data_IF_476064125026
#
_entry.id   IF_476064125026
#
_cell.length_a   1.000
_cell.length_b   1.000
_cell.length_c   1.000
_cell.angle_alpha   90.00
_cell.angle_beta   90.00
_cell.angle_gamma   90.00
#
_symmetry.space_group_name_H-M   'P 1'
#
loop_
_entity.id
_entity.type
_entity.pdbx_description
1 polymer ?
#
# COMPACT_ATOMS: atom_id res chain seq x y z
N UNK A 1 -8.83 -22.49 32.44
CA UNK A 1 -7.90 -23.31 32.04
C UNK A 1 -7.79 -23.03 30.04
N UNK A 2 -9.13 -23.50 29.54
CA UNK A 2 -9.46 -23.50 27.84
C UNK A 2 -9.27 -21.80 27.16
N UNK A 3 -9.52 -21.14 27.84
CA UNK A 3 -9.07 -19.77 27.08
C UNK A 3 -8.04 -19.53 27.16
N UNK A 4 -6.75 -19.82 28.43
CA UNK A 4 -5.44 -20.07 27.76
C UNK A 4 -4.89 -20.50 26.87
N UNK A 5 -5.44 -21.56 26.51
CA UNK A 5 -4.84 -22.75 25.39
C UNK A 5 -5.49 -21.80 24.08
N UNK A 6 -6.45 -21.74 24.21
CA UNK A 6 -7.46 -21.22 22.83
C UNK A 6 -6.11 -19.69 22.40
N UNK A 7 -6.01 -18.78 23.30
CA UNK A 7 -4.99 -17.88 23.00
C UNK A 7 -3.56 -18.02 22.90
N UNK A 8 -3.27 -19.19 23.33
CA UNK A 8 -1.58 -19.66 23.08
C UNK A 8 -1.95 -20.49 21.67
N UNK A 9 -2.69 -20.97 21.39
CA UNK A 9 -2.92 -21.32 19.65
C UNK A 9 -2.94 -20.68 18.99
N UNK A 10 -3.34 -19.39 19.10
CA UNK A 10 -3.92 -18.23 18.06
C UNK A 10 -2.74 -17.41 17.86
N UNK A 11 -2.20 -17.58 18.63
CA UNK A 11 -0.60 -16.90 18.76
C UNK A 11 0.70 -17.65 18.27
N UNK A 12 0.56 -19.07 18.42
CA UNK A 12 1.25 -20.22 17.49
C UNK A 12 0.50 -19.65 15.94
N UNK A 13 -0.96 -20.05 15.86
CA UNK A 13 -1.34 -19.74 14.11
C UNK A 13 -0.27 -18.92 13.88
N UNK A 14 -1.08 -17.53 14.10
CA UNK A 14 -0.59 -16.12 13.75
C UNK A 14 0.96 -16.01 13.09
N UNK A 15 1.99 -17.05 14.38
CA UNK A 15 3.29 -17.08 14.33
C UNK A 15 3.49 -17.32 12.80
N UNK A 16 3.13 -18.55 12.68
CA UNK A 16 3.02 -19.58 11.56
C UNK A 16 2.61 -18.76 10.44
N UNK A 17 1.57 -18.37 10.58
CA UNK A 17 0.83 -17.49 9.09
C UNK A 17 1.99 -16.21 8.48
N UNK A 18 2.67 -15.61 9.64
CA UNK A 18 3.71 -14.23 9.44
C UNK A 18 4.83 -14.75 9.15
N UNK A 19 5.48 -16.28 9.34
CA UNK A 19 6.37 -16.84 9.03
C UNK A 19 6.25 -17.60 7.22
N UNK A 20 4.97 -17.57 6.89
CA UNK A 20 5.08 -18.09 5.53
C UNK A 20 4.68 -16.86 4.94
N UNK A 21 4.08 -15.71 5.14
CA UNK A 21 3.89 -14.64 4.84
C UNK A 21 5.33 -13.75 4.02
N UNK A 22 6.26 -14.07 5.46
CA UNK A 22 7.68 -13.62 5.41
C UNK A 22 8.66 -14.03 4.03
N UNK A 23 8.23 -15.42 3.34
CA UNK A 23 8.93 -16.26 2.31
C UNK A 23 8.17 -15.34 1.18
N UNK A 24 7.03 -14.69 0.96
CA UNK A 24 6.93 -14.44 0.23
C UNK A 24 7.80 -13.21 -0.54
N UNK A 25 7.59 -12.57 0.64
CA UNK A 25 8.56 -11.29 0.42
C UNK A 25 10.35 -11.46 -0.11
N UNK A 26 11.14 -12.99 0.64
CA UNK A 26 12.04 -13.15 0.45
C UNK A 26 12.50 -14.20 -0.68
N UNK A 27 11.21 -14.29 -1.43
CA UNK A 27 11.44 -15.86 -2.82
C UNK A 27 12.41 -15.66 -3.91
N UNK A 28 12.54 -13.84 -3.69
CA UNK A 28 13.80 -13.37 -5.31
C UNK A 28 14.71 -12.96 -4.20
N UNK A 29 15.73 -13.56 -5.36
CA UNK A 29 17.10 -13.21 -4.34
C UNK A 29 17.37 -11.72 -4.67
N UNK A 30 16.83 -11.16 -5.63
CA UNK A 30 17.06 -9.41 -5.98
C UNK A 30 16.54 -8.58 -4.47
N UNK A 31 15.45 -9.45 -4.08
CA UNK A 31 14.78 -8.65 -2.35
C UNK A 31 15.78 -8.50 -1.45
N UNK A 32 15.46 -7.37 -0.85
CA UNK A 32 16.13 -7.07 0.40
C UNK A 32 15.18 -6.54 1.30
N UNK A 33 15.27 -7.17 2.41
CA UNK A 33 13.82 -7.42 3.37
C UNK A 33 14.66 -7.56 4.82
N UNK A 34 14.68 -6.02 5.54
CA UNK A 34 15.42 -5.96 6.92
C UNK A 34 14.45 -7.22 7.58
N UNK A 35 15.98 -7.34 8.69
CA UNK A 35 15.61 -8.11 9.91
C UNK A 35 14.45 -7.80 10.43
N UNK A 36 14.75 -6.69 11.11
CA UNK A 36 13.26 -6.39 12.03
C UNK A 36 12.34 -5.83 11.57
N UNK A 37 11.65 -6.01 10.12
CA UNK A 37 10.56 -5.88 9.42
C UNK A 37 9.35 -6.45 10.23
N UNK A 38 8.14 -5.64 10.47
CA UNK A 38 7.51 -6.39 11.29
C UNK A 38 6.21 -6.41 10.25
N UNK A 39 5.54 -7.89 10.20
CA UNK A 39 4.35 -7.98 10.24
C UNK A 39 3.19 -8.18 10.81
N UNK A 40 2.08 -7.44 10.63
CA UNK A 40 0.88 -7.82 12.07
C UNK A 40 0.31 -9.45 10.99
N UNK A 41 -1.15 -9.25 11.23
CA UNK A 41 -2.33 -10.25 11.22
C UNK A 41 -2.86 -9.55 10.20
N UNK A 42 -3.65 -10.92 9.45
CA UNK A 42 -5.23 -10.74 8.59
C UNK A 42 -4.49 -10.10 6.93
N UNK A 43 -3.33 -9.66 6.94
CA UNK A 43 -2.87 -9.48 5.41
C UNK A 43 -3.28 -10.49 4.63
N UNK A 44 -3.57 -9.75 3.34
CA UNK A 44 -3.70 -10.67 2.73
C UNK A 44 -2.71 -10.72 1.23
N UNK A 45 -1.91 -11.41 0.34
CA UNK A 45 -0.94 -10.96 0.18
C UNK A 45 -1.26 -12.20 -1.78
N UNK A 46 -0.68 -11.50 -3.04
CA UNK A 46 -0.53 -11.58 -4.17
C UNK A 46 0.77 -11.18 -4.51
N UNK A 47 2.13 -11.60 -4.35
CA UNK A 47 3.16 -11.80 -4.69
C UNK A 47 4.01 -12.65 -5.81
N UNK A 48 4.42 -12.24 -6.92
CA UNK A 48 5.26 -13.10 -7.54
C UNK A 48 6.27 -13.46 -7.39
N UNK A 49 6.76 -14.62 -7.73
CA UNK A 49 7.76 -15.09 -7.18
C UNK A 49 9.15 -14.02 -8.19
N UNK A 50 8.81 -13.37 -8.95
CA UNK A 50 9.94 -12.34 -9.55
C UNK A 50 9.42 -11.55 -9.39
N UNK A 51 8.46 -10.46 -8.36
CA UNK A 51 8.91 -9.40 -7.65
C UNK A 51 9.84 -8.94 -7.06
N UNK A 52 10.28 -7.41 -7.10
CA UNK A 52 11.52 -6.96 -6.25
C UNK A 52 10.92 -6.17 -5.56
N UNK A 53 11.26 -6.66 -4.38
CA UNK A 53 10.67 -5.74 -2.69
C UNK A 53 11.82 -5.40 -2.63
N UNK A 54 11.72 -4.40 -1.52
CA UNK A 54 13.41 -3.58 -0.47
C UNK A 54 12.32 -3.26 0.60
N UNK A 55 11.99 -3.72 1.21
CA UNK A 55 11.71 -3.28 2.71
C UNK A 55 13.21 -3.05 3.65
N UNK A 56 13.30 -1.80 4.28
CA UNK A 56 14.12 -1.07 5.18
C UNK A 56 13.98 -1.46 6.40
N UNK A 57 14.80 -0.78 7.46
CA UNK A 57 15.05 -0.96 8.89
C UNK A 57 13.34 -0.51 9.38
N UNK A 58 12.93 -1.05 10.68
CA UNK A 58 11.54 -0.85 11.38
C UNK A 58 10.46 -0.48 10.48
N UNK A 59 10.44 -1.18 9.58
CA UNK A 59 9.30 -0.84 8.40
C UNK A 59 7.83 -1.70 9.06
N UNK A 60 6.58 -1.69 9.27
CA UNK A 60 5.50 -2.11 9.96
C UNK A 60 4.44 -2.02 9.07
N UNK A 61 4.07 -3.80 8.34
CA UNK A 61 2.99 -3.67 7.36
C UNK A 61 1.73 -4.24 8.51
N UNK A 62 1.10 -3.45 9.22
CA UNK A 62 0.58 -4.14 10.26
C UNK A 62 -0.78 -4.57 9.93
N UNK A 63 -1.95 -4.63 10.34
CA UNK A 63 -3.02 -5.62 9.68
C UNK A 63 -3.94 -5.27 8.73
N UNK A 64 -4.29 -6.19 7.83
CA UNK A 64 -6.09 -6.54 7.15
C UNK A 64 -5.37 -5.40 5.54
N UNK A 65 -4.17 -5.58 5.63
CA UNK A 65 -3.66 -4.86 4.19
C UNK A 65 -3.86 -5.72 2.65
N UNK A 66 -4.10 -5.34 1.73
CA UNK A 66 -4.34 -6.27 0.73
C UNK A 66 -2.62 -5.92 -0.15
N UNK A 67 -1.90 -6.72 0.01
CA UNK A 67 -0.82 -6.42 -0.66
C UNK A 67 -0.82 -7.18 -1.76
N UNK A 68 -0.43 -6.55 -3.39
CA UNK A 68 -0.12 -6.99 -4.72
C UNK A 68 0.98 -6.89 -5.31
N UNK A 69 2.13 -7.77 -5.71
CA UNK A 69 3.61 -7.03 -6.32
C UNK A 69 3.32 -8.33 -7.33
N UNK A 70 2.99 -7.93 -8.94
CA UNK A 70 3.10 -8.89 -9.77
C UNK A 70 4.13 -8.70 -10.53
N UNK A 71 4.57 -9.95 -11.45
CA UNK A 71 5.94 -10.14 -12.42
C UNK A 71 6.41 -9.02 -12.66
N UNK A 72 7.82 -9.13 -11.69
CA UNK A 72 9.01 -8.24 -12.26
C UNK A 72 9.01 -6.67 -11.39
N UNK A 73 7.68 -6.30 -11.18
CA UNK A 73 6.96 -4.89 -10.16
C UNK A 73 7.91 -4.69 -9.24
N UNK A 74 8.14 -3.55 -8.61
CA UNK A 74 9.21 -3.01 -7.88
C UNK A 74 8.42 -2.55 -6.68
N UNK A 75 8.30 -3.03 -5.52
CA UNK A 75 7.67 -2.53 -4.26
C UNK A 75 9.17 -1.96 -3.37
N UNK A 76 9.30 -1.04 -2.97
CA UNK A 76 10.32 0.05 -2.09
C UNK A 76 9.47 0.43 -0.54
N UNK A 77 10.12 0.24 0.31
CA UNK A 77 9.48 0.82 1.56
C UNK A 77 10.78 1.07 2.53
N UNK A 78 10.42 2.45 2.67
CA UNK A 78 11.66 3.00 3.84
C UNK A 78 11.86 3.25 5.03
N UNK A 79 12.44 3.34 5.80
CA UNK A 79 12.71 3.19 6.87
C UNK A 79 11.84 3.85 7.96
N UNK A 80 11.17 2.95 8.82
CA UNK A 80 10.11 3.95 10.02
C UNK A 80 9.04 3.76 9.49
N UNK A 81 8.81 3.26 8.54
CA UNK A 81 7.44 3.56 7.72
C UNK A 81 5.99 2.67 8.24
N UNK A 82 5.23 2.90 8.47
CA UNK A 82 3.52 2.39 9.00
C UNK A 82 2.66 2.14 8.38
N UNK A 83 2.14 1.19 8.06
CA UNK A 83 0.98 0.95 7.02
C UNK A 83 -0.24 -0.19 7.64
N UNK A 84 -1.06 0.44 7.36
CA UNK A 84 -2.20 -0.19 8.66
C UNK A 84 -3.41 -0.19 8.01
N UNK A 85 -4.19 -1.40 7.42
CA UNK A 85 -5.79 -1.24 6.75
C UNK A 85 -5.35 -0.47 5.27
N UNK A 86 -4.67 -0.75 4.65
CA UNK A 86 -4.11 -0.41 3.38
C UNK A 86 -4.36 -1.34 1.84
N UNK A 87 -4.62 -0.90 0.72
CA UNK A 87 -4.42 -1.55 -0.42
C UNK A 87 -3.32 -1.00 -1.52
N UNK A 88 -2.28 -1.58 -1.50
CA UNK A 88 -1.07 -1.21 -2.84
C UNK A 88 -1.11 -2.78 -3.82
N UNK A 89 -1.44 -2.11 -4.62
CA UNK A 89 -1.51 -2.66 -6.21
C UNK A 89 -0.35 -2.56 -6.94
N UNK A 90 0.65 -2.94 -7.08
CA UNK A 90 1.70 -2.72 -7.58
C UNK A 90 2.53 -3.62 -9.06
N UNK A 91 1.84 -3.19 -10.13
CA UNK A 91 2.36 -4.04 -11.06
C UNK A 91 3.25 -3.29 -12.23
N UNK A 92 3.82 -2.19 -11.84
CA UNK A 92 4.93 -1.63 -12.22
C UNK A 92 6.03 -0.95 -10.67
N UNK A 93 6.08 0.13 -10.96
CA UNK A 93 6.79 0.55 -9.50
C UNK A 93 6.39 1.40 -8.56
N UNK A 94 5.97 0.99 -7.04
CA UNK A 94 5.56 1.68 -6.29
C UNK A 94 7.13 1.88 -5.18
N UNK A 95 7.08 3.04 -5.05
CA UNK A 95 8.33 3.76 -3.75
C UNK A 95 7.38 4.11 -3.01
N UNK A 96 7.76 4.35 -1.43
CA UNK A 96 7.73 4.59 -0.28
C UNK A 96 8.55 5.13 0.50
N UNK A 97 8.63 6.42 0.72
CA UNK A 97 9.79 6.88 1.50
C UNK A 97 9.92 6.88 3.00
N UNK A 98 10.73 6.94 3.48
CA UNK A 98 11.19 7.01 5.60
C UNK A 98 10.12 7.75 6.26
N UNK A 99 9.67 7.21 7.45
CA UNK A 99 8.67 7.62 8.51
C UNK A 99 7.22 8.22 8.03
N UNK A 100 6.75 7.52 6.62
CA UNK A 100 5.30 7.93 6.48
C UNK A 100 4.44 6.87 7.22
N UNK A 101 3.18 7.71 7.42
CA UNK A 101 2.18 6.85 8.11
C UNK A 101 1.06 6.63 6.85
N UNK A 102 0.74 5.48 6.73
CA UNK A 102 0.11 5.46 5.14
C UNK A 102 -1.17 4.33 6.12
N UNK A 103 -2.77 5.76 6.32
CA UNK A 103 -3.70 4.88 6.95
C UNK A 103 -4.42 4.42 6.30
N UNK A 104 -5.93 4.04 7.46
CA UNK A 104 -7.04 3.16 6.79
C UNK A 104 -7.31 3.33 5.45
N UNK A 105 -7.80 2.44 4.67
CA UNK A 105 -8.40 2.66 3.85
C UNK A 105 -7.60 3.11 2.46
N UNK A 106 -6.02 3.55 2.59
CA UNK A 106 -5.48 3.71 1.57
C UNK A 106 -5.28 2.89 0.31
N UNK A 107 -5.32 3.17 -0.80
CA UNK A 107 -5.07 2.79 -1.75
C UNK A 107 -4.28 3.20 -2.70
N UNK A 108 -3.38 2.50 -3.00
CA UNK A 108 -2.13 2.50 -4.29
C UNK A 108 -1.77 1.92 -5.45
N UNK A 109 -2.53 2.66 -6.96
CA UNK A 109 -2.70 2.11 -8.02
C UNK A 109 -1.51 2.67 -9.02
N UNK A 110 -0.72 1.66 -9.04
CA UNK A 110 0.18 2.45 -10.60
C UNK A 110 -0.17 2.05 -11.68
N UNK A 111 -1.25 1.62 -12.49
CA UNK A 111 -1.98 1.13 -13.17
C UNK A 111 -3.28 1.14 -13.53
N UNK A 112 -3.81 0.84 -15.29
CA UNK A 112 -5.03 0.82 -15.69
C UNK A 112 -5.14 -0.11 -16.42
N UNK A 113 -6.44 -0.90 -16.17
CA UNK A 113 -6.75 -1.27 -17.13
C UNK A 113 -6.67 -0.96 -18.78
N UNK A 114 -5.82 -1.13 -19.69
CA UNK A 114 -6.36 -0.98 -21.28
C UNK A 114 -7.72 -1.57 -22.01
N UNK A 115 -8.47 -0.74 -22.73
CA UNK A 115 -9.84 -0.23 -23.27
C UNK A 115 -9.12 0.13 -24.90
N UNK A 116 -9.92 -0.69 -25.39
CA UNK A 116 -10.42 -0.06 -26.77
C UNK A 116 -11.93 0.41 -27.34
N UNK A 117 -11.43 1.60 -28.39
CA UNK A 117 -12.86 2.54 -28.45
C UNK A 117 -13.88 1.48 -29.52
N UNK A 118 -13.40 1.19 -30.18
CA UNK A 118 -14.41 0.13 -31.93
C UNK A 118 -13.76 -1.04 -31.96
N UNK A 119 -14.54 -2.31 -31.90
CA UNK A 119 -15.43 -2.18 -30.31
C UNK A 119 -14.97 -1.85 -28.82
N UNK A 120 -15.88 -0.95 -28.01
CA UNK A 120 -15.92 -0.18 -26.87
C UNK A 120 -15.42 -1.88 -25.84
N UNK A 121 -14.47 -2.24 -25.00
CA UNK A 121 -13.79 -3.71 -24.72
C UNK A 121 -12.47 -2.97 -23.85
N UNK A 122 -12.99 -3.04 -22.54
CA UNK A 122 -11.80 -3.21 -21.53
C UNK A 122 -11.38 -4.24 -20.86
N UNK A 123 -9.81 -4.35 -21.22
CA UNK A 123 -9.41 -5.88 -21.23
C UNK A 123 -9.85 -6.21 -19.44
N UNK A 124 -9.45 -7.43 -19.61
CA UNK A 124 -9.58 -8.15 -18.15
C UNK A 124 -8.20 -8.27 -17.65
N UNK A 125 -6.87 -8.55 -18.81
CA UNK A 125 -5.29 -8.94 -17.70
C UNK A 125 -4.51 -7.49 -18.64
N UNK A 126 -4.62 -7.19 -19.21
CA UNK A 126 -3.91 -5.84 -20.07
C UNK A 126 -4.28 -4.41 -19.12
N UNK A 127 -2.78 -4.08 -19.09
CA UNK A 127 -2.81 -2.90 -18.16
C UNK A 127 -1.52 -1.35 -18.79
N UNK A 128 -2.55 -0.40 -19.08
CA UNK A 128 -1.48 0.60 -18.95
C UNK A 128 -0.62 1.05 -17.30
N UNK A 129 0.96 0.34 -17.24
CA UNK A 129 1.50 -0.17 -15.99
C UNK A 129 2.31 1.07 -16.03
N UNK A 130 2.55 2.25 -14.86
CA UNK A 130 3.24 2.90 -14.66
C UNK A 130 3.93 3.27 -13.15
N UNK A 131 4.02 3.82 -12.97
CA UNK A 131 4.81 4.58 -11.20
C UNK A 131 3.64 4.64 -10.02
N UNK A 132 4.09 4.98 -8.73
CA UNK A 132 3.82 5.93 -7.90
C UNK A 132 5.12 5.97 -6.68
N UNK A 133 5.80 7.07 -6.82
CA UNK A 133 6.41 7.69 -5.72
C UNK A 133 6.04 8.82 -4.54
N UNK A 134 6.41 8.20 -3.61
CA UNK A 134 5.84 9.01 -2.30
C UNK A 134 7.38 9.06 -1.42
N UNK A 135 7.31 10.42 -1.24
CA UNK A 135 8.38 10.94 -0.45
C UNK A 135 8.74 10.64 1.09
N UNK A 136 9.37 10.70 1.52
CA UNK A 136 9.21 10.79 3.06
C UNK A 136 8.80 11.88 4.31
N UNK A 137 8.51 11.52 4.83
CA UNK A 137 7.48 11.89 5.76
C UNK A 137 6.60 12.32 5.86
N UNK A 138 5.42 11.55 4.85
CA UNK A 138 4.31 11.50 4.10
C UNK A 138 3.07 10.72 5.06
N UNK A 139 2.55 11.49 5.55
CA UNK A 139 1.27 11.16 6.29
C UNK A 139 -0.26 11.10 5.09
N UNK A 140 -0.98 9.78 5.25
CA UNK A 140 -2.23 10.05 4.32
C UNK A 140 -3.71 9.46 5.79
N UNK A 141 -4.29 10.62 5.39
CA UNK A 141 -5.80 10.72 5.96
C UNK A 141 -6.71 9.24 5.50
N UNK A 142 -7.43 9.08 6.29
CA UNK A 142 -8.67 7.79 5.50
C UNK A 142 -8.69 8.08 4.57
N UNK A 143 -8.77 6.44 3.67
CA UNK A 143 -9.15 6.67 2.36
C UNK A 143 -9.43 7.17 1.33
N UNK A 144 -7.71 7.48 1.29
CA UNK A 144 -7.35 8.56 0.50
C UNK A 144 -6.46 7.16 -1.32
N UNK A 145 -6.69 8.08 -2.05
CA UNK A 145 -6.31 6.96 -3.65
C UNK A 145 -4.89 8.23 -3.77
N UNK A 146 -3.98 7.14 -4.13
CA UNK A 146 -3.52 8.04 -5.32
C UNK A 146 -2.85 6.97 -6.27
N UNK A 147 -3.12 7.58 -7.70
CA UNK A 147 -3.27 6.95 -9.04
C UNK A 147 -1.93 6.58 -9.48
N UNK A 148 -1.90 5.91 -10.64
CA UNK A 148 -0.94 6.24 -11.45
C UNK A 148 -0.25 7.33 -12.10
N UNK A 149 1.25 7.51 -12.16
CA UNK A 149 2.35 8.48 -12.51
C UNK A 149 2.71 9.27 -11.60
N UNK A 150 1.73 9.60 -10.50
CA UNK A 150 1.96 10.40 -9.23
C UNK A 150 3.06 10.64 -8.57
N UNK A 151 4.12 11.70 -8.39
CA UNK A 151 4.34 11.71 -7.24
C UNK A 151 4.15 12.80 -6.21
N UNK A 152 4.21 12.30 -4.92
CA UNK A 152 4.04 13.16 -3.76
C UNK A 152 5.78 13.58 -3.42
N UNK A 153 6.35 14.92 -2.97
CA UNK A 153 6.95 15.32 -2.16
C UNK A 153 7.37 15.10 -1.14
N UNK A 154 8.03 15.28 -0.32
CA UNK A 154 8.57 15.02 1.11
C UNK A 154 7.35 16.25 1.92
N UNK A 155 7.59 15.90 3.63
CA UNK A 155 6.83 16.72 4.53
C UNK A 155 5.62 16.72 3.77
N UNK A 156 4.80 15.68 3.66
CA UNK A 156 3.45 16.23 3.15
C UNK A 156 2.57 15.65 4.13
N UNK A 157 1.09 15.84 4.05
CA UNK A 157 -0.07 15.45 4.70
C UNK A 157 -1.35 15.53 3.62
N UNK A 158 -1.85 14.54 3.26
CA UNK A 158 -3.16 13.71 2.87
C UNK A 158 -3.74 14.30 3.20
N UNK A 159 -5.43 15.09 2.98
CA UNK A 159 -6.50 14.67 3.88
C UNK A 159 -7.01 13.91 3.51
N UNK A 160 -8.09 13.31 4.62
CA UNK A 160 -9.11 12.19 4.48
C UNK A 160 -9.66 12.10 3.06
N UNK A 161 -10.19 10.99 2.44
CA UNK A 161 -10.75 10.75 1.18
C UNK A 161 -10.31 11.83 0.03
N UNK A 162 -8.93 12.05 0.01
CA UNK A 162 -8.90 12.94 -1.27
C UNK A 162 -8.13 11.63 -2.35
N UNK A 163 -8.57 11.73 -3.41
CA UNK A 163 -8.18 11.33 -4.87
C UNK A 163 -7.21 12.30 -5.57
N UNK A 164 -5.97 11.50 -5.61
CA UNK A 164 -4.77 11.73 -5.76
C UNK A 164 -4.32 11.69 -7.28
N UNK A 165 -4.35 12.00 -7.87
CA UNK A 165 -3.98 12.06 -9.88
C UNK A 165 -3.00 13.32 -10.55
N UNK A 166 -2.37 13.74 -9.17
CA UNK A 166 -1.56 14.77 -9.90
C UNK A 166 -0.08 14.83 -9.21
N UNK A 167 0.90 15.41 -9.40
CA UNK A 167 2.56 15.30 -8.53
C UNK A 167 1.23 16.80 -7.04
N UNK A 168 2.38 15.98 -6.00
CA UNK A 168 2.03 16.55 -5.11
C UNK A 168 3.40 17.59 -4.72
N UNK A 169 3.90 18.96 -4.36
CA UNK A 169 5.13 19.09 -3.80
C UNK A 169 5.19 18.75 -2.75
N UNK A 170 6.10 18.65 -2.26
CA UNK A 170 6.61 19.27 -1.07
C UNK A 170 6.78 20.12 0.33
N UNK A 171 6.09 19.50 1.08
CA UNK A 171 6.00 20.97 2.25
C UNK A 171 4.59 21.01 1.88
N UNK A 172 3.66 20.04 1.51
CA UNK A 172 2.16 20.87 1.27
C UNK A 172 1.06 19.85 2.20
N UNK A 173 0.16 20.62 2.62
CA UNK A 173 -0.86 20.32 2.95
C UNK A 173 -2.06 20.22 1.83
N UNK A 174 -2.32 18.62 1.40
CA UNK A 174 -3.57 18.77 0.23
C UNK A 174 -4.81 18.13 1.37
N UNK A 175 -6.12 19.45 1.05
CA UNK A 175 -7.09 18.80 1.68
C UNK A 175 -8.16 18.39 0.74
N UNK A 176 -9.41 18.02 1.35
CA UNK A 176 -10.53 17.46 0.34
C UNK A 176 -11.63 18.46 0.72
N UNK A 177 -11.91 19.80 0.03
CA UNK A 177 -12.55 20.68 0.22
C UNK A 177 -13.38 20.41 -0.03
N UNK A 178 -14.83 20.11 0.40
CA UNK A 178 -16.20 19.67 0.06
C UNK A 178 -17.03 21.01 -0.02
N UNK A 179 -18.19 21.61 -0.53
CA UNK A 179 -19.44 22.29 -0.46
C UNK A 179 -20.52 21.61 0.08
N UNK A 180 -20.86 21.34 1.53
CA UNK A 180 -21.74 20.49 1.32
C UNK A 180 -23.65 21.58 1.45
N UNK A 181 -24.59 21.11 0.71
CA UNK A 181 -25.39 21.69 0.80
C UNK A 181 -26.83 20.64 1.81
N UNK A 182 -27.33 21.58 2.85
CA UNK A 182 -27.95 20.90 3.79
C UNK A 182 -29.14 21.47 3.65
N UNK A 183 -29.46 20.23 3.97
CA UNK A 183 -31.68 20.40 3.38
C UNK A 183 -32.38 20.36 4.68
N UNK A 184 -33.18 21.24 5.22
CA UNK A 184 -33.60 20.55 5.97
C UNK A 184 -35.00 20.79 6.00
N UNK A 185 -35.69 19.87 6.43
CA UNK A 185 -37.57 19.53 6.59
C UNK A 185 -38.28 19.96 7.25
N UNK A 186 -37.71 21.14 8.16
CA UNK A 186 -38.66 21.97 9.22
C UNK A 186 -39.45 22.60 8.41
#
# INVERSE_FOLDING_TARGET
MLNKIFLTLDKLINKAKKNEALKLFKQNSKSRISNDFKLGINNFYDISSSAHINIEENVTINESNYLTVKKEAKLSIGKNTYITRATISCLGEITIGENCILGEGMKLFDHNHQYTKEPFSVSKTDFNIGFIKIGNNVWTGANVVILKDVTIGDNVIIGAGCVIHKDVPSNSIIVNKQEHKIISNE
#
